data_IF_167823854062
#
_entry.id   IF_167823854062
#
_cell.length_a   1.000
_cell.length_b   1.000
_cell.length_c   1.000
_cell.angle_alpha   90.00
_cell.angle_beta   90.00
_cell.angle_gamma   90.00
#
_symmetry.space_group_name_H-M   'P 1'
#
loop_
_entity.id
_entity.type
_entity.pdbx_description
1 polymer ?
#
# COMPACT_ATOMS: atom_id res chain seq x y z
N UNK A 1 -21.96 -3.48 -0.44
CA UNK A 1 -20.61 -2.67 0.07
C UNK A 1 -19.79 -3.61 0.81
N UNK A 2 -18.42 -3.72 0.62
CA UNK A 2 -17.36 -4.49 1.20
C UNK A 2 -16.29 -3.49 2.08
N UNK A 3 -15.89 -3.13 3.33
CA UNK A 3 -14.96 -2.57 3.49
C UNK A 3 -13.78 -2.99 4.69
N UNK A 4 -12.58 -3.04 4.05
CA UNK A 4 -11.53 -3.80 4.98
C UNK A 4 -10.44 -2.65 5.41
N UNK A 5 -10.69 -2.57 6.71
CA UNK A 5 -10.32 -1.79 7.79
C UNK A 5 -8.85 -2.44 8.21
N UNK A 6 -7.90 -1.53 8.06
CA UNK A 6 -6.46 -1.78 8.57
C UNK A 6 -6.72 -1.49 10.24
N UNK A 7 -6.07 -2.80 10.67
CA UNK A 7 -6.23 -2.39 12.18
C UNK A 7 -4.93 -1.62 13.17
N UNK A 8 -3.93 -1.44 11.92
CA UNK A 8 -2.61 -0.82 12.24
C UNK A 8 -3.37 0.69 12.08
N UNK A 9 -3.59 1.07 11.36
CA UNK A 9 -4.41 2.39 11.15
C UNK A 9 -5.27 3.02 12.47
N UNK A 10 -6.05 2.27 12.96
CA UNK A 10 -7.02 2.65 14.43
C UNK A 10 -5.98 2.41 15.09
N UNK A 11 -5.03 1.84 15.24
CA UNK A 11 -4.04 1.83 16.35
C UNK A 11 -3.36 2.84 16.87
N UNK A 12 -2.37 3.44 15.08
CA UNK A 12 -1.46 4.64 15.35
C UNK A 12 -2.51 5.96 15.29
N UNK A 13 -3.71 5.89 15.13
CA UNK A 13 -4.65 7.16 14.60
C UNK A 13 -5.46 7.36 16.48
N UNK A 14 -5.50 6.66 17.11
CA UNK A 14 -6.68 6.19 17.75
C UNK A 14 -8.06 6.26 17.67
N UNK A 15 -8.35 6.50 16.40
CA UNK A 15 -9.75 6.04 15.89
C UNK A 15 -10.29 4.58 15.83
N UNK A 16 -11.70 4.75 16.57
CA UNK A 16 -12.64 3.61 16.64
C UNK A 16 -12.78 3.21 14.98
N UNK A 17 -13.58 2.14 14.98
CA UNK A 17 -14.51 1.53 13.99
C UNK A 17 -14.97 2.42 13.18
N UNK A 18 -16.01 2.85 14.03
CA UNK A 18 -17.27 3.78 13.47
C UNK A 18 -16.60 5.25 12.96
N UNK A 19 -15.22 5.62 13.68
CA UNK A 19 -14.37 7.05 13.10
C UNK A 19 -14.34 6.21 11.34
N UNK A 20 -13.77 5.40 11.52
CA UNK A 20 -12.72 5.56 10.43
C UNK A 20 -14.03 4.88 9.64
N UNK A 21 -15.06 4.06 9.60
CA UNK A 21 -16.27 3.98 8.36
C UNK A 21 -17.16 5.27 8.11
N UNK A 22 -17.26 5.97 9.27
CA UNK A 22 -17.90 7.04 8.77
C UNK A 22 -16.79 7.73 8.12
N UNK A 23 -15.95 8.58 8.12
CA UNK A 23 -15.22 8.98 7.24
C UNK A 23 -15.01 7.99 5.82
N UNK A 24 -14.77 7.05 5.70
CA UNK A 24 -14.72 6.22 4.69
C UNK A 24 -16.01 6.37 3.89
N UNK A 25 -17.32 6.49 4.33
CA UNK A 25 -18.65 6.49 3.87
C UNK A 25 -18.59 8.19 2.87
N UNK A 26 -18.04 9.03 3.74
CA UNK A 26 -18.36 10.48 3.23
C UNK A 26 -16.92 10.72 2.45
N UNK A 27 -16.03 9.91 2.15
CA UNK A 27 -15.23 10.20 1.03
C UNK A 27 -15.29 9.79 0.17
N UNK A 28 -16.05 8.27 -0.10
CA UNK A 28 -16.81 7.75 -0.99
C UNK A 28 -18.24 8.26 -1.71
N UNK A 29 -18.78 9.23 -1.01
CA UNK A 29 -19.72 9.81 -1.20
C UNK A 29 -21.18 8.73 -0.99
N UNK A 30 -21.13 8.32 -0.17
CA UNK A 30 -21.95 7.08 0.62
C UNK A 30 -23.16 7.57 1.95
N UNK A 31 -23.68 8.66 1.53
CA UNK A 31 -24.10 9.50 2.63
C UNK A 31 -25.57 8.76 2.96
N UNK A 32 -26.15 8.47 2.15
CA UNK A 32 -27.48 7.30 2.08
C UNK A 32 -27.03 6.20 3.32
N UNK A 33 -26.20 6.01 3.11
CA UNK A 33 -25.45 4.52 4.40
C UNK A 33 -25.15 5.48 5.53
N UNK A 34 -25.02 6.13 5.67
CA UNK A 34 -24.29 6.80 7.27
C UNK A 34 -25.89 6.23 8.17
N UNK A 35 -26.93 7.05 7.87
CA UNK A 35 -28.07 6.75 8.87
C UNK A 35 -28.54 5.49 8.99
N UNK A 36 -28.22 4.95 8.12
CA UNK A 36 -28.64 3.43 7.84
C UNK A 36 -28.33 2.31 9.21
N UNK A 37 -26.91 2.65 9.26
CA UNK A 37 -25.50 1.78 9.97
C UNK A 37 -25.49 2.13 11.14
N UNK A 38 -26.04 3.49 12.16
CA UNK A 38 -26.17 3.90 13.66
C UNK A 38 -24.94 3.91 13.93
N UNK A 39 -23.68 4.48 13.38
CA UNK A 39 -22.32 4.90 13.45
C UNK A 39 -22.39 6.06 14.57
N UNK A 40 -21.37 5.75 15.56
CA UNK A 40 -20.93 6.58 16.58
C UNK A 40 -19.59 7.50 16.66
N UNK A 41 -19.49 8.10 15.19
CA UNK A 41 -18.03 8.86 14.76
C UNK A 41 -18.08 9.75 16.21
N UNK A 42 -16.24 10.11 16.60
CA UNK A 42 -16.24 10.97 17.96
C UNK A 42 -15.93 12.29 16.72
N UNK A 43 -16.29 13.34 16.13
CA UNK A 43 -16.65 14.11 15.60
C UNK A 43 -15.57 15.13 16.02
N UNK A 44 -15.38 15.94 17.72
CA UNK A 44 -14.21 16.03 18.27
C UNK A 44 -13.36 15.92 17.65
N UNK A 45 -12.56 14.50 18.13
CA UNK A 45 -11.43 13.52 17.71
C UNK A 45 -11.37 13.33 16.75
N UNK A 46 -11.96 13.57 15.53
CA UNK A 46 -11.75 13.82 14.22
C UNK A 46 -11.10 15.02 13.48
N UNK A 47 -12.15 15.84 14.13
CA UNK A 47 -11.84 17.54 13.75
C UNK A 47 -10.37 17.65 14.14
N UNK A 48 -10.02 17.16 15.63
CA UNK A 48 -8.68 17.62 16.11
C UNK A 48 -7.66 17.19 15.68
N UNK A 49 -7.62 15.86 15.06
CA UNK A 49 -7.25 14.96 14.50
C UNK A 49 -6.85 15.22 12.97
N UNK A 50 -7.24 16.46 12.68
CA UNK A 50 -7.41 17.02 11.39
C UNK A 50 -7.76 16.15 10.11
N UNK A 51 -8.46 14.94 10.30
CA UNK A 51 -8.98 14.00 9.38
C UNK A 51 -10.73 14.78 8.39
N UNK A 52 -11.52 15.69 9.20
CA UNK A 52 -12.45 16.16 9.03
C UNK A 52 -12.69 17.69 9.09
N UNK A 53 -12.84 18.61 8.19
CA UNK A 53 -14.27 19.58 8.77
C UNK A 53 -15.15 19.52 8.93
N UNK A 54 -15.66 19.87 9.63
CA UNK A 54 -17.43 20.40 10.04
C UNK A 54 -18.08 21.31 9.11
N UNK A 55 -19.46 20.29 8.73
CA UNK A 55 -20.18 21.42 8.09
C UNK A 55 -21.01 21.27 8.86
N UNK A 56 -22.77 22.12 8.42
CA UNK A 56 -23.85 22.16 9.01
C UNK A 56 -24.27 20.95 9.64
N UNK A 57 -24.16 20.12 8.11
CA UNK A 57 -25.00 19.00 8.05
C UNK A 57 -24.16 17.55 8.03
N UNK A 58 -24.07 16.70 8.13
CA UNK A 58 -23.13 15.53 7.64
C UNK A 58 -22.44 15.36 6.06
N UNK A 59 -23.43 15.63 4.92
CA UNK A 59 -23.83 15.58 4.08
C UNK A 59 -22.50 16.97 3.48
N UNK A 60 -22.39 17.71 4.47
CA UNK A 60 -21.11 18.99 4.16
C UNK A 60 -20.11 18.97 5.19
N UNK A 61 -19.88 18.04 6.05
CA UNK A 61 -18.57 17.33 5.98
C UNK A 61 -17.74 17.27 5.10
N UNK A 62 -16.25 17.69 5.10
CA UNK A 62 -15.55 17.30 4.25
C UNK A 62 -14.68 16.70 4.96
N UNK A 63 -14.05 15.47 4.32
CA UNK A 63 -13.06 14.40 4.59
C UNK A 63 -11.61 15.26 4.02
N UNK A 64 -10.76 15.51 4.86
CA UNK A 64 -9.55 16.02 4.55
C UNK A 64 -8.09 15.22 3.74
N UNK A 65 -7.26 15.39 3.33
CA UNK A 65 -6.41 14.78 2.98
C UNK A 65 -5.58 13.93 4.09
N UNK A 66 -5.46 14.32 5.22
CA UNK A 66 -4.76 13.64 6.38
C UNK A 66 -5.53 12.11 6.39
N UNK A 67 -7.03 12.32 6.32
CA UNK A 67 -7.12 10.53 6.21
C UNK A 67 -6.87 9.81 4.86
N UNK A 68 -6.95 10.65 3.45
CA UNK A 68 -7.29 9.65 2.25
C UNK A 68 -5.78 9.20 2.29
N UNK A 69 -4.67 10.12 3.20
CA UNK A 69 -3.51 9.64 2.57
C UNK A 69 -2.97 8.16 3.82
N UNK A 70 -3.98 8.37 5.04
CA UNK A 70 -3.94 7.43 5.86
C UNK A 70 -4.29 5.65 5.27
N UNK A 71 -5.35 6.11 4.20
CA UNK A 71 -6.12 4.40 4.09
C UNK A 71 -6.17 4.30 2.62
N UNK A 72 -5.94 5.51 1.80
CA UNK A 72 -5.14 5.33 0.11
C UNK A 72 -3.72 4.99 0.41
N UNK A 73 -3.74 3.59 0.53
CA UNK A 73 -2.40 3.33 0.15
C UNK A 73 -2.01 3.60 -0.76
N UNK A 74 -0.99 4.70 -0.67
CA UNK A 74 -0.45 5.64 -2.16
C UNK A 74 0.29 4.58 -2.46
N UNK A 75 -0.47 4.06 -3.60
CA UNK A 75 0.70 2.77 -4.70
C UNK A 75 1.71 3.21 -4.89
N UNK A 76 2.18 4.85 -5.37
CA UNK A 76 3.27 5.19 -5.29
C UNK A 76 4.39 4.59 -4.08
N UNK A 77 3.49 4.92 -2.96
CA UNK A 77 4.58 4.33 -2.08
C UNK A 77 5.13 3.11 -1.12
N UNK A 78 3.90 2.56 -1.80
CA UNK A 78 3.65 0.70 -1.75
C UNK A 78 5.17 0.50 -3.07
N UNK A 79 5.07 0.96 -4.19
CA UNK A 79 6.08 0.66 -5.08
C UNK A 79 7.38 1.20 -5.05
N UNK A 80 7.40 2.51 -4.33
CA UNK A 80 8.64 3.20 -3.94
C UNK A 80 9.16 2.34 -3.22
N UNK A 81 8.42 1.32 -2.41
CA UNK A 81 9.05 0.48 -1.43
C UNK A 81 9.51 -1.11 -1.52
N UNK A 82 8.77 -1.62 -2.79
CA UNK A 82 9.12 -2.52 -3.58
C UNK A 82 10.93 -2.02 -4.20
N UNK A 83 10.83 -1.13 -4.85
CA UNK A 83 11.90 -0.70 -5.74
C UNK A 83 13.14 -0.35 -4.81
N UNK A 84 12.58 0.56 -3.60
CA UNK A 84 14.26 0.14 -2.67
C UNK A 84 14.43 -0.91 -1.83
N UNK A 85 13.89 -1.64 -1.87
CA UNK A 85 13.93 -3.41 -1.41
C UNK A 85 14.33 -3.78 -2.31
N UNK A 86 14.07 -4.26 -3.39
CA UNK A 86 14.84 -4.82 -4.19
C UNK A 86 16.13 -4.61 -4.64
N UNK A 87 17.20 -5.74 -4.71
CA UNK A 87 18.50 -4.84 -5.54
C UNK A 87 18.73 -4.42 -6.41
N UNK A 88 18.98 -3.33 -6.74
CA UNK A 88 19.61 -2.54 -7.73
C UNK A 88 20.10 -3.30 -9.18
N UNK A 89 21.22 -3.73 -8.42
CA UNK A 89 21.93 -4.30 -9.05
C UNK A 89 22.91 -6.15 -7.94
N UNK A 90 23.04 -6.63 -8.92
CA UNK A 90 23.97 -7.82 -8.22
C UNK A 90 24.83 -8.32 -9.50
N UNK A 91 26.62 -8.83 -8.67
CA UNK A 91 27.45 -9.03 -9.30
C UNK A 91 27.94 -10.52 -9.70
N UNK A 92 27.85 -10.67 -10.89
CA UNK A 92 27.40 -12.25 -11.06
C UNK A 92 28.97 -12.83 -11.76
N UNK A 93 29.48 -13.53 -11.07
CA UNK A 93 31.11 -14.41 -11.18
C UNK A 93 31.29 -14.37 -12.69
N UNK A 94 30.09 -14.86 -13.63
CA UNK A 94 30.27 -15.21 -15.06
C UNK A 94 30.23 -14.06 -15.84
N UNK A 95 29.16 -13.15 -15.10
CA UNK A 95 29.02 -11.45 -16.44
C UNK A 95 28.89 -10.43 -15.96
N UNK A 96 29.87 -9.91 -14.91
CA UNK A 96 30.18 -9.22 -13.99
C UNK A 96 28.26 -8.14 -13.43
N UNK A 97 28.56 -7.13 -13.23
CA UNK A 97 27.66 -6.28 -12.95
C UNK A 97 26.35 -6.29 -13.89
N UNK A 98 25.34 -6.98 -13.52
CA UNK A 98 23.90 -7.00 -14.00
C UNK A 98 22.95 -6.20 -13.01
N UNK A 99 22.67 -5.05 -13.61
CA UNK A 99 21.37 -3.75 -13.10
C UNK A 99 20.23 -4.79 -13.31
N UNK A 100 19.37 -4.99 -12.22
CA UNK A 100 18.13 -5.59 -12.37
C UNK A 100 16.67 -4.70 -12.26
N UNK A 101 16.97 -3.49 -12.06
CA UNK A 101 15.99 -2.19 -12.39
C UNK A 101 16.25 -0.94 -11.60
N UNK A 102 15.85 0.06 -12.29
CA UNK A 102 16.35 1.58 -11.78
C UNK A 102 16.08 2.03 -10.73
N UNK A 103 17.23 2.73 -10.48
CA UNK A 103 16.89 3.10 -8.85
C UNK A 103 15.86 4.25 -8.68
N UNK A 104 15.26 5.01 -9.93
CA UNK A 104 14.31 5.96 -9.89
C UNK A 104 12.78 5.07 -9.56
N UNK A 105 12.02 4.97 -8.80
CA UNK A 105 10.35 4.59 -8.63
C UNK A 105 9.66 5.31 -9.40
N UNK A 106 9.43 6.65 -10.15
CA UNK A 106 9.02 7.28 -10.50
C UNK A 106 9.45 7.38 -12.05
N UNK A 107 10.51 6.92 -12.29
CA UNK A 107 11.69 6.78 -13.99
C UNK A 107 11.58 6.01 -15.25
N UNK A 108 10.72 6.71 -15.68
CA UNK A 108 9.83 5.91 -17.04
C UNK A 108 10.47 4.33 -16.93
N UNK A 109 12.03 4.25 -16.69
CA UNK A 109 12.45 3.11 -17.11
C UNK A 109 11.77 2.34 -16.07
N UNK A 110 10.98 2.43 -15.26
CA UNK A 110 10.04 1.76 -13.50
C UNK A 110 8.88 1.61 -14.08
N UNK A 111 8.54 2.29 -15.23
CA UNK A 111 6.77 2.76 -15.32
C UNK A 111 6.11 0.86 -15.56
N UNK A 112 6.94 0.38 -16.70
CA UNK A 112 5.91 -1.18 -16.68
C UNK A 112 5.86 -1.94 -15.87
N UNK A 113 6.97 -2.01 -14.80
CA UNK A 113 6.97 -2.43 -13.46
C UNK A 113 5.87 -2.01 -12.52
N UNK A 114 5.87 -0.83 -12.37
CA UNK A 114 4.70 -0.39 -11.78
C UNK A 114 3.38 -0.87 -12.53
N UNK A 115 3.27 -0.25 -13.63
CA UNK A 115 1.74 -0.49 -14.40
C UNK A 115 1.50 -1.97 -13.80
N UNK A 116 2.35 -2.91 -14.40
CA UNK A 116 1.89 -4.49 -13.26
C UNK A 116 2.35 -4.81 -12.23
N UNK A 117 2.73 -4.05 -11.50
CA UNK A 117 2.34 -4.35 -9.71
C UNK A 117 1.11 -3.66 -9.33
N UNK A 118 0.87 -2.36 -9.98
CA UNK A 118 -0.37 -1.92 -9.85
C UNK A 118 -1.60 -2.73 -10.01
N UNK A 119 -1.93 -3.52 -10.95
CA UNK A 119 -2.33 -4.38 -11.71
C UNK A 119 -3.05 -6.01 -10.94
N UNK A 120 -1.53 -6.23 -9.94
CA UNK A 120 -1.18 -7.01 -9.00
C UNK A 120 -2.13 -6.43 -7.05
N UNK A 121 -1.48 -5.60 -6.85
CA UNK A 121 -1.57 -5.06 -5.83
C UNK A 121 -2.87 -3.83 -5.72
N UNK A 122 -2.69 -3.05 -6.37
CA UNK A 122 -4.32 -2.57 -6.47
C UNK A 122 -4.35 -1.46 -5.49
N UNK A 123 -5.06 -1.08 -4.27
CA UNK A 123 -5.18 -0.27 -3.79
C UNK A 123 -5.31 -0.92 -2.12
N UNK A 124 -4.24 -2.90 -2.45
CA UNK A 124 -4.92 -3.65 -1.28
C UNK A 124 -3.42 -3.79 -0.29
N UNK A 125 -3.08 -2.92 0.60
CA UNK A 125 -1.88 -3.40 1.32
C UNK A 125 -1.86 -4.29 1.71
N UNK A 126 -2.78 -5.38 2.28
CA UNK A 126 -2.25 -6.14 2.61
C UNK A 126 -1.51 -7.47 1.46
N UNK A 127 -1.76 -7.41 0.24
CA UNK A 127 -1.17 -7.72 -1.22
C UNK A 127 0.14 -7.78 -0.46
N UNK A 128 0.27 -6.24 -0.92
CA UNK A 128 1.99 -5.36 -0.59
C UNK A 128 2.56 -6.13 0.44
N UNK A 129 2.14 -5.64 1.53
CA UNK A 129 2.86 -6.41 2.84
C UNK A 129 3.30 -7.71 2.75
N UNK A 130 2.11 -8.77 1.96
CA UNK A 130 2.21 -9.94 1.84
C UNK A 130 3.61 -10.49 0.83
N UNK A 131 3.54 -9.66 -0.01
CA UNK A 131 4.87 -9.84 -1.47
C UNK A 131 5.60 -8.98 -1.21
N UNK A 132 6.14 -8.27 0.25
CA UNK A 132 7.33 -7.70 0.25
C UNK A 132 8.02 -8.93 1.34
N UNK A 133 7.00 -9.13 2.33
CA UNK A 133 7.16 -10.48 3.15
C UNK A 133 8.37 -11.48 2.61
N UNK A 134 7.29 -12.07 0.92
CA UNK A 134 7.94 -13.18 0.90
C UNK A 134 9.52 -12.78 -0.28
N UNK A 135 9.26 -11.26 -0.72
CA UNK A 135 10.71 -10.48 -0.74
C UNK A 135 11.88 -10.62 0.02
N UNK A 136 12.02 -10.41 1.32
CA UNK A 136 12.20 -10.34 2.89
C UNK A 136 12.75 -12.13 2.95
N UNK A 137 12.18 -12.56 2.50
CA UNK A 137 12.16 -14.59 2.66
C UNK A 137 13.17 -14.78 1.48
N UNK A 138 13.26 -14.42 0.46
CA UNK A 138 13.80 -14.36 -0.68
C UNK A 138 15.42 -14.12 -0.67
N UNK A 139 15.31 -13.14 -0.22
CA UNK A 139 16.51 -12.17 0.20
C UNK A 139 17.47 -12.62 0.92
N UNK A 140 16.26 -12.99 2.00
CA UNK A 140 17.50 -13.96 3.28
C UNK A 140 18.08 -15.55 3.21
N UNK A 141 16.93 -15.96 1.96
CA UNK A 141 17.56 -17.37 1.88
C UNK A 141 18.73 -17.23 0.49
N UNK A 142 18.54 -16.74 -0.36
CA UNK A 142 19.41 -16.87 -1.12
C UNK A 142 20.18 -15.85 -0.98
N UNK A 143 20.54 -14.96 -0.17
CA UNK A 143 22.10 -14.56 0.49
C UNK A 143 22.96 -14.32 -0.49
N UNK A 144 23.68 -15.52 -0.69
CA UNK A 144 24.97 -16.20 -0.98
C UNK A 144 24.51 -16.72 -3.04
N UNK A 145 23.75 -16.14 -3.43
CA UNK A 145 22.93 -16.64 -4.87
C UNK A 145 22.24 -15.64 -5.26
N UNK A 146 22.19 -14.58 -5.07
CA UNK A 146 21.77 -13.03 -5.33
C UNK A 146 21.98 -12.93 -6.95
N UNK A 147 23.54 -13.27 -7.18
CA UNK A 147 23.70 -12.96 -8.91
C UNK A 147 22.61 -13.64 -9.87
N UNK A 148 21.83 -14.72 -9.28
CA UNK A 148 20.69 -15.61 -10.16
C UNK A 148 19.59 -14.19 -10.11
N UNK A 149 19.33 -13.64 -9.16
CA UNK A 149 18.14 -12.65 -9.01
C UNK A 149 17.72 -11.83 -10.13
N UNK A 150 16.24 -12.76 -10.49
CA UNK A 150 15.72 -12.04 -12.09
C UNK A 150 15.87 -10.68 -11.76
N UNK A 151 15.58 -9.82 -13.18
CA UNK A 151 15.22 -8.33 -13.04
C UNK A 151 13.89 -8.00 -12.23
N UNK A 152 13.31 -6.80 -12.13
CA UNK A 152 12.17 -6.55 -11.41
C UNK A 152 11.40 -6.84 -12.10
N UNK A 153 11.08 -7.01 -13.35
CA UNK A 153 9.85 -6.70 -14.10
C UNK A 153 9.61 -8.17 -14.36
N UNK A 154 10.90 -8.92 -14.65
CA UNK A 154 10.19 -10.33 -14.36
C UNK A 154 9.88 -11.15 -13.44
N UNK A 155 10.52 -10.37 -12.18
CA UNK A 155 10.25 -11.27 -11.28
C UNK A 155 8.36 -10.61 -10.85
N UNK A 156 8.18 -9.74 -11.14
CA UNK A 156 6.58 -9.21 -10.78
C UNK A 156 5.76 -9.67 -11.76
N UNK A 157 6.29 -9.81 -13.41
CA UNK A 157 5.51 -10.56 -14.08
C UNK A 157 4.77 -12.44 -14.12
N UNK A 158 5.93 -13.21 -13.42
CA UNK A 158 6.27 -14.99 -13.09
C UNK A 158 5.66 -14.67 -11.35
N UNK A 159 5.16 -13.25 -10.76
CA UNK A 159 4.73 -13.44 -9.13
C UNK A 159 5.69 -14.72 -8.38
N UNK A 160 6.87 -14.15 -8.63
CA UNK A 160 8.37 -14.88 -8.62
C UNK A 160 8.04 -15.05 -6.83
N UNK A 161 7.59 -14.20 -5.80
CA UNK A 161 7.55 -14.32 -4.60
C UNK A 161 6.36 -15.56 -3.94
N UNK A 162 5.41 -16.35 -5.07
CA UNK A 162 4.63 -17.09 -4.29
C UNK A 162 5.61 -18.82 -4.17
N UNK A 163 7.04 -18.63 -4.46
CA UNK A 163 8.24 -19.34 -4.09
C UNK A 163 8.60 -19.22 -2.31
N UNK A 164 8.08 -18.46 -2.10
CA UNK A 164 8.34 -18.09 -0.62
C UNK A 164 7.46 -17.53 0.03
N UNK A 165 6.17 -17.98 0.32
CA UNK A 165 5.09 -17.88 0.78
C UNK A 165 5.06 -18.77 1.84
N UNK A 166 5.23 -19.86 2.00
CA UNK A 166 5.45 -20.79 3.01
C UNK A 166 7.02 -20.85 4.24
N UNK A 167 7.88 -19.56 3.89
CA UNK A 167 9.18 -19.96 4.74
C UNK A 167 9.30 -19.18 5.41
#
# INVERSE_FOLDING_TARGET
MRVDIDFNILMQTGMSADDFLYLYLLYKEEYEHIPNLNLKPNLDNLQTGGYIKLGETFDQHTVRQEFIDLFSSNFDQMFAELVGTYPIKVNSPDRGIRVLHAKDPKGKSNLKCKLRYEKIVGDKMYKHKHIMKCLDNQLRIERDNLHYLQNLETWINNHTWEKYENL
#
